data_IF_507144851438
#
_entry.id   IF_507144851438
#
_cell.length_a   1.000
_cell.length_b   1.000
_cell.length_c   1.000
_cell.angle_alpha   90.00
_cell.angle_beta   90.00
_cell.angle_gamma   90.00
#
_symmetry.space_group_name_H-M   'P 1'
#
loop_
_entity.id
_entity.type
_entity.pdbx_description
1 polymer ?
#
# COMPACT_ATOMS: atom_id res chain seq x y z
N UNK A 1 -19.00 31.24 -56.30
CA UNK A 1 -18.06 30.67 -54.91
C UNK A 1 -18.73 30.71 -53.53
N UNK A 2 -18.83 29.40 -53.10
CA UNK A 2 -20.08 29.40 -52.04
C UNK A 2 -18.26 29.62 -50.44
N UNK A 3 -18.86 30.35 -49.26
CA UNK A 3 -18.35 30.56 -48.37
C UNK A 3 -17.67 29.43 -47.21
N UNK A 4 -16.67 28.94 -47.18
CA UNK A 4 -16.96 28.09 -45.98
C UNK A 4 -17.56 28.27 -45.36
N UNK A 5 -17.88 27.18 -44.35
CA UNK A 5 -18.47 27.23 -43.01
C UNK A 5 -17.82 27.62 -42.07
N UNK A 6 -18.24 28.20 -40.91
CA UNK A 6 -17.73 28.72 -39.68
C UNK A 6 -16.98 27.21 -38.54
N UNK A 7 -15.72 27.37 -38.26
CA UNK A 7 -15.41 26.17 -37.78
C UNK A 7 -15.81 26.15 -36.48
N UNK A 8 -16.54 24.57 -36.09
CA UNK A 8 -17.15 24.13 -34.85
C UNK A 8 -16.38 24.49 -33.91
N UNK A 9 -17.51 25.01 -32.86
CA UNK A 9 -16.87 25.53 -31.65
C UNK A 9 -16.52 24.58 -30.51
N UNK A 10 -16.64 23.55 -30.88
CA UNK A 10 -16.49 22.50 -29.91
C UNK A 10 -15.15 21.19 -30.67
N UNK A 11 -13.99 21.95 -30.78
CA UNK A 11 -12.77 21.54 -30.36
C UNK A 11 -12.63 21.57 -28.97
N UNK A 12 -12.72 20.34 -27.83
CA UNK A 12 -12.31 20.65 -26.54
C UNK A 12 -10.65 20.34 -26.50
N UNK A 13 -10.61 21.72 -26.40
CA UNK A 13 -8.88 22.05 -26.01
C UNK A 13 -8.71 21.38 -25.19
N UNK A 14 -7.27 20.65 -25.19
CA UNK A 14 -6.56 19.98 -23.70
C UNK A 14 -6.78 20.99 -22.84
N UNK A 15 -7.38 20.97 -21.67
CA UNK A 15 -7.27 22.05 -20.68
C UNK A 15 -5.51 21.84 -20.27
N UNK A 16 -4.68 23.41 -20.48
CA UNK A 16 -3.27 23.72 -20.39
C UNK A 16 -3.03 22.94 -19.14
N UNK A 17 -2.04 21.76 -19.05
CA UNK A 17 -2.17 21.29 -17.93
C UNK A 17 -1.40 21.88 -16.41
N UNK A 18 -2.48 22.17 -16.04
CA UNK A 18 -2.21 22.90 -14.18
C UNK A 18 -0.83 22.12 -13.67
N UNK A 19 0.34 22.39 -13.76
CA UNK A 19 1.41 22.01 -12.97
C UNK A 19 1.67 20.74 -12.94
N UNK A 20 2.35 20.27 -14.35
CA UNK A 20 3.28 18.58 -14.46
C UNK A 20 4.75 19.14 -13.58
N UNK A 21 4.75 17.90 -13.04
CA UNK A 21 6.26 17.69 -12.77
C UNK A 21 7.16 18.11 -14.19
N UNK A 22 7.92 19.03 -13.62
CA UNK A 22 9.17 18.98 -14.50
C UNK A 22 10.32 17.78 -14.37
N UNK A 23 10.98 17.04 -15.26
CA UNK A 23 11.49 16.28 -15.37
C UNK A 23 11.39 14.89 -15.21
N UNK A 24 10.11 14.49 -15.49
CA UNK A 24 9.30 13.15 -15.57
C UNK A 24 10.70 12.04 -16.51
N UNK A 25 11.14 11.29 -16.06
CA UNK A 25 12.00 10.47 -17.09
C UNK A 25 11.18 9.51 -17.68
N UNK A 26 10.09 8.77 -17.40
CA UNK A 26 9.09 7.85 -18.10
C UNK A 26 7.91 8.29 -17.97
N UNK A 27 6.53 8.79 -18.42
CA UNK A 27 4.99 9.37 -18.87
C UNK A 27 4.77 7.58 -18.58
N UNK A 28 3.19 7.86 -18.20
CA UNK A 28 2.39 6.44 -18.04
C UNK A 28 2.42 5.44 -19.20
N UNK A 29 2.54 5.81 -20.22
CA UNK A 29 2.60 5.00 -21.50
C UNK A 29 3.99 4.82 -22.08
N UNK A 30 4.89 5.17 -21.34
CA UNK A 30 6.63 5.18 -21.99
C UNK A 30 6.84 3.98 -21.10
N UNK A 31 7.41 2.98 -21.27
CA UNK A 31 7.69 2.05 -20.55
C UNK A 31 9.48 2.13 -20.60
N UNK A 32 10.40 1.79 -19.56
CA UNK A 32 11.59 1.62 -19.59
C UNK A 32 12.41 0.37 -20.16
N UNK A 33 13.43 0.48 -20.30
CA UNK A 33 13.66 -0.77 -20.71
C UNK A 33 13.50 -1.85 -19.95
N UNK A 34 13.46 -3.33 -20.47
CA UNK A 34 13.09 -4.42 -19.47
C UNK A 34 14.14 -4.14 -18.43
N UNK A 35 15.03 -4.57 -18.32
CA UNK A 35 16.12 -4.69 -17.25
C UNK A 35 16.19 -3.50 -15.88
N UNK A 36 15.60 -2.55 -16.45
CA UNK A 36 15.28 -1.12 -15.89
C UNK A 36 14.05 -1.18 -14.89
N UNK A 37 12.92 -1.94 -16.18
CA UNK A 37 11.65 -1.80 -15.28
C UNK A 37 11.37 -3.02 -14.39
N UNK A 38 12.31 -3.87 -14.53
CA UNK A 38 12.29 -5.16 -13.58
C UNK A 38 12.72 -4.56 -12.04
N UNK A 39 14.19 -4.00 -12.28
CA UNK A 39 14.79 -3.07 -10.83
C UNK A 39 13.86 -2.24 -10.50
N UNK A 40 12.92 -1.34 -11.03
CA UNK A 40 12.33 -0.43 -10.52
C UNK A 40 10.99 -1.16 -10.14
N UNK A 41 10.26 -1.95 -10.57
CA UNK A 41 9.00 -2.79 -10.11
C UNK A 41 9.24 -3.33 -8.68
N UNK A 42 10.77 -4.23 -8.82
CA UNK A 42 11.37 -4.65 -7.27
C UNK A 42 11.07 -3.66 -6.17
N UNK A 43 11.92 -2.69 -6.77
CA UNK A 43 12.44 -1.69 -5.48
C UNK A 43 10.35 -0.77 -5.23
N UNK A 44 9.27 -1.27 -6.08
CA UNK A 44 8.30 -0.86 -5.00
C UNK A 44 7.37 -2.22 -4.79
N UNK A 45 7.91 -3.10 -4.95
CA UNK A 45 7.84 -4.27 -4.01
C UNK A 45 8.07 -4.41 -2.86
N UNK A 46 9.56 -4.19 -2.62
CA UNK A 46 10.35 -3.77 -0.93
C UNK A 46 9.62 -2.58 -0.43
N UNK A 47 9.22 -1.43 -1.64
CA UNK A 47 8.50 -0.54 -0.19
C UNK A 47 7.31 -0.90 0.75
N UNK A 48 6.65 -2.03 -0.59
CA UNK A 48 4.87 -2.11 -0.05
C UNK A 48 4.95 -3.15 0.79
N UNK A 49 6.71 -4.16 0.92
CA UNK A 49 6.57 -5.23 1.85
C UNK A 49 6.13 -4.42 3.53
N UNK A 50 6.67 -3.15 3.64
CA UNK A 50 6.67 -2.48 4.93
C UNK A 50 5.51 -2.85 5.18
N UNK A 51 4.54 -1.89 4.60
CA UNK A 51 3.03 -1.57 5.73
C UNK A 51 2.67 -3.50 5.85
N UNK A 52 2.76 -3.70 4.36
CA UNK A 52 2.54 -5.62 4.38
C UNK A 52 2.49 -6.23 5.26
N UNK A 53 4.03 -6.42 6.26
CA UNK A 53 4.54 -7.07 6.88
C UNK A 53 3.78 -6.43 8.64
N UNK A 54 3.72 -4.93 8.85
CA UNK A 54 3.82 -4.13 9.80
C UNK A 54 1.75 -4.74 10.50
N UNK A 55 1.33 -4.23 9.30
CA UNK A 55 -0.14 -4.91 9.37
C UNK A 55 -0.31 -5.82 10.20
N UNK A 56 -0.25 -7.06 9.77
CA UNK A 56 -0.53 -8.43 10.36
C UNK A 56 0.28 -8.33 11.97
N UNK A 57 1.65 -8.19 12.28
CA UNK A 57 2.54 -7.91 13.05
C UNK A 57 1.48 -7.30 14.10
N UNK A 58 0.71 -6.28 13.64
CA UNK A 58 0.15 -5.43 14.58
C UNK A 58 -1.17 -6.52 15.30
N UNK A 59 -2.16 -6.65 14.18
CA UNK A 59 -3.35 -7.41 14.42
C UNK A 59 -3.66 -8.69 14.79
N UNK A 60 -2.54 -9.92 14.08
CA UNK A 60 -2.63 -11.27 14.53
C UNK A 60 -2.42 -11.54 15.46
N UNK A 61 -1.16 -10.97 16.48
CA UNK A 61 -1.16 -11.53 17.94
C UNK A 61 -2.57 -10.84 18.61
N UNK A 62 -2.66 -10.02 18.57
CA UNK A 62 -4.25 -9.36 19.63
C UNK A 62 -5.24 -9.77 19.32
N UNK A 63 -5.23 -10.71 18.13
CA UNK A 63 -6.19 -11.77 17.41
C UNK A 63 -6.07 -13.14 18.16
N UNK A 64 -4.89 -13.60 18.77
CA UNK A 64 -4.47 -14.95 19.66
C UNK A 64 -4.06 -15.91 18.71
N UNK A 65 -3.59 -15.03 17.31
CA UNK A 65 -2.73 -15.85 16.32
C UNK A 65 -1.28 -16.02 16.63
N UNK A 66 -0.49 -17.12 16.45
CA UNK A 66 0.63 -17.46 16.67
C UNK A 66 1.51 -17.42 14.89
N UNK A 67 2.90 -17.39 15.14
CA UNK A 67 3.79 -16.55 13.94
C UNK A 67 3.30 -17.59 12.53
N UNK A 68 2.76 -18.36 12.87
CA UNK A 68 2.41 -19.62 11.69
C UNK A 68 1.08 -18.58 10.68
N UNK A 69 0.06 -18.32 11.82
CA UNK A 69 -1.37 -17.20 11.00
C UNK A 69 -0.50 -16.12 10.66
N UNK A 70 -0.07 -15.63 11.72
CA UNK A 70 1.01 -14.36 11.07
C UNK A 70 1.68 -14.07 9.53
N UNK A 71 2.20 -15.96 9.24
CA UNK A 71 2.70 -15.47 8.08
C UNK A 71 1.87 -15.57 6.68
N UNK A 72 0.80 -16.64 7.18
CA UNK A 72 -0.29 -16.80 6.01
C UNK A 72 -1.20 -15.75 6.10
N UNK A 73 -1.02 -14.68 6.87
CA UNK A 73 -1.89 -13.34 6.61
C UNK A 73 -0.96 -12.50 6.08
N UNK A 74 0.48 -12.41 6.31
CA UNK A 74 1.19 -11.58 5.37
C UNK A 74 1.06 -11.85 3.72
N UNK A 75 1.08 -13.32 3.55
CA UNK A 75 0.96 -14.10 2.34
C UNK A 75 -0.20 -13.57 1.50
N UNK A 76 -1.42 -13.96 2.62
CA UNK A 76 -2.32 -13.48 1.88
C UNK A 76 -2.78 -11.86 1.51
N UNK A 77 -2.42 -11.09 2.21
CA UNK A 77 -2.30 -9.74 1.77
C UNK A 77 -1.19 -9.00 0.53
N UNK A 78 -0.31 -9.77 0.37
CA UNK A 78 0.49 -9.64 -0.40
C UNK A 78 0.12 -10.33 -1.62
N UNK A 79 -0.39 -11.52 -1.48
CA UNK A 79 -1.28 -11.74 -3.01
C UNK A 79 -2.31 -11.12 -3.17
N UNK A 80 -3.44 -10.90 -2.49
CA UNK A 80 -4.54 -9.81 -2.87
C UNK A 80 -4.41 -8.19 -3.45
N UNK A 81 -3.67 -7.89 -2.34
CA UNK A 81 -2.72 -6.97 -2.89
C UNK A 81 -2.01 -6.81 -4.33
N UNK A 82 -1.30 -8.30 -5.29
CA UNK A 82 -0.95 -7.58 -6.52
C UNK A 82 -1.81 -7.97 -7.08
N UNK A 83 -3.05 -8.84 -6.60
CA UNK A 83 -4.11 -8.83 -7.91
C UNK A 83 -4.68 -7.51 -7.65
N UNK A 84 -5.02 -6.80 -6.63
CA UNK A 84 -5.90 -5.66 -6.82
C UNK A 84 -4.97 -4.23 -7.36
N UNK A 85 -3.35 -4.50 -7.65
CA UNK A 85 -2.76 -3.66 -8.10
C UNK A 85 -3.24 -3.89 -9.95
N UNK A 86 -2.70 -5.05 -9.66
CA UNK A 86 -3.23 -5.11 -11.51
C UNK A 86 -4.89 -4.79 -12.04
N UNK A 87 -5.85 -5.11 -11.11
CA UNK A 87 -7.08 -4.31 -11.44
C UNK A 87 -6.74 -3.27 -11.64
N UNK A 88 -6.58 -2.49 -10.69
CA UNK A 88 -6.12 -0.84 -10.47
C UNK A 88 -5.72 -0.43 -11.91
N UNK A 89 -4.75 -1.17 -12.28
CA UNK A 89 -3.92 -0.45 -13.37
C UNK A 89 -4.56 -1.12 -14.64
N UNK A 90 -5.19 -2.25 -14.47
CA UNK A 90 -5.29 -2.34 -16.10
C UNK A 90 -7.16 -1.38 -16.12
N UNK A 91 -8.27 -1.56 -15.34
CA UNK A 91 -9.49 -1.29 -14.88
C UNK A 91 -9.94 -0.04 -14.14
N UNK A 92 -9.40 0.49 -13.31
CA UNK A 92 -9.69 0.89 -12.52
C UNK A 92 -8.89 2.24 -12.99
N UNK A 93 -8.20 3.27 -12.10
CA UNK A 93 -7.80 4.89 -12.85
C UNK A 93 -6.66 4.53 -14.13
N UNK A 94 -5.92 2.97 -14.37
CA UNK A 94 -5.10 3.37 -15.06
C UNK A 94 -3.81 3.87 -14.71
N UNK A 95 -3.29 4.54 -13.56
CA UNK A 95 -2.32 5.05 -13.03
C UNK A 95 -1.67 4.53 -12.70
N UNK A 96 0.08 4.62 -12.45
CA UNK A 96 0.97 4.16 -11.85
C UNK A 96 0.80 3.57 -10.34
N UNK A 97 -0.31 3.31 -9.93
CA UNK A 97 -0.62 3.19 -8.31
C UNK A 97 -0.67 1.62 -7.93
N UNK A 98 0.34 1.46 -6.91
CA UNK A 98 0.32 0.11 -6.03
C UNK A 98 -0.88 0.32 -5.31
N UNK A 99 -1.37 -1.02 -4.77
CA UNK A 99 -2.70 -1.16 -4.41
C UNK A 99 -2.05 -1.96 -3.15
N UNK A 100 -2.38 -2.20 -1.78
CA UNK A 100 -2.40 -2.43 -0.46
C UNK A 100 -2.71 -2.21 0.50
N UNK A 101 -2.59 -2.96 2.06
CA UNK A 101 -3.27 -2.69 2.70
C UNK A 101 -3.18 -1.81 3.36
N UNK A 102 -4.54 -0.97 4.25
CA UNK A 102 -4.48 0.26 4.85
C UNK A 102 -4.16 0.14 6.29
N UNK A 103 -3.69 1.13 6.43
CA UNK A 103 -3.57 1.38 7.74
C UNK A 103 -4.57 1.78 8.94
N UNK A 104 -5.59 2.94 7.93
CA UNK A 104 -6.81 2.83 8.49
C UNK A 104 -7.66 2.52 9.25
N UNK A 105 -7.82 0.99 8.61
CA UNK A 105 -8.73 -0.19 9.12
C UNK A 105 -7.66 -0.66 10.13
N UNK A 106 -6.85 -0.26 10.56
CA UNK A 106 -5.81 -1.08 12.02
C UNK A 106 -6.97 -0.83 12.90
N UNK A 107 -6.86 0.34 13.65
CA UNK A 107 -7.44 0.77 14.64
C UNK A 107 -9.23 0.35 14.55
N UNK A 108 -9.64 0.39 13.56
CA UNK A 108 -11.25 -0.56 13.45
C UNK A 108 -11.53 -1.99 13.57
N UNK A 109 -10.46 -2.36 13.19
CA UNK A 109 -9.91 -3.76 13.23
C UNK A 109 -9.26 -4.24 14.90
N UNK A 110 -8.53 -2.98 15.19
CA UNK A 110 -8.28 -3.21 16.99
C UNK A 110 -9.83 -3.46 18.03
N UNK A 111 -10.55 -2.41 17.38
CA UNK A 111 -11.88 -2.44 17.97
C UNK A 111 -12.68 -3.23 17.95
N UNK A 112 -12.60 -4.08 16.55
CA UNK A 112 -13.78 -5.43 16.22
C UNK A 112 -12.44 -6.92 17.80
N UNK A 113 -11.17 -6.52 17.67
CA UNK A 113 -10.55 -7.90 18.23
C UNK A 113 -11.01 -7.48 19.60
N UNK A 114 -10.97 -6.64 20.34
CA UNK A 114 -11.75 -5.88 21.78
C UNK A 114 -13.12 -6.05 22.07
N UNK A 115 -13.96 -6.25 20.79
CA UNK A 115 -15.61 -6.47 21.04
C UNK A 115 -15.69 -7.40 22.18
N UNK A 116 -15.94 -7.10 23.42
CA UNK A 116 -16.55 -8.26 24.08
C UNK A 116 -17.76 -9.92 23.67
N UNK A 117 -18.16 -9.85 22.84
CA UNK A 117 -18.24 -10.88 21.83
C UNK A 117 -17.00 -11.83 21.82
N UNK A 118 -15.88 -11.63 22.13
CA UNK A 118 -14.78 -12.58 21.17
C UNK A 118 -13.84 -12.32 22.78
N UNK A 119 -14.13 -11.95 23.63
CA UNK A 119 -13.60 -12.17 25.33
C UNK A 119 -14.11 -13.16 25.96
N UNK A 120 -14.83 -14.09 25.95
CA UNK A 120 -15.22 -15.38 26.17
C UNK A 120 -14.56 -16.72 26.09
N UNK A 121 -13.63 -16.45 24.66
CA UNK A 121 -13.16 -17.63 24.11
C UNK A 121 -11.69 -17.91 25.19
N UNK A 122 -11.72 -19.34 25.07
CA UNK A 122 -10.23 -19.57 25.89
C UNK A 122 -9.50 -19.91 25.25
N UNK A 123 -9.46 -20.27 24.01
CA UNK A 123 -8.73 -21.08 23.16
C UNK A 123 -7.90 -20.11 22.28
N UNK A 124 -6.96 -19.15 22.25
CA UNK A 124 -6.51 -18.03 21.21
C UNK A 124 -6.72 -18.77 19.85
N UNK A 125 -6.39 -19.64 19.28
CA UNK A 125 -6.67 -20.09 18.04
C UNK A 125 -8.37 -20.35 17.65
N UNK A 126 -9.07 -20.62 18.48
CA UNK A 126 -10.61 -20.00 18.14
C UNK A 126 -10.92 -18.69 17.94
N UNK A 127 -10.55 -17.91 19.16
CA UNK A 127 -10.68 -16.54 19.15
C UNK A 127 -9.87 -15.73 18.01
N UNK A 128 -8.85 -16.02 17.30
CA UNK A 128 -8.13 -15.47 15.77
C UNK A 128 -9.42 -15.94 14.91
N UNK A 129 -9.57 -17.32 14.85
CA UNK A 129 -10.67 -17.37 13.63
C UNK A 129 -11.27 -16.66 13.36
N UNK A 130 -12.53 -16.32 14.98
CA UNK A 130 -14.00 -15.97 15.17
C UNK A 130 -13.29 -14.88 15.12
N UNK A 131 -12.42 -13.89 15.61
CA UNK A 131 -12.41 -12.42 14.97
C UNK A 131 -11.76 -12.12 13.36
N UNK A 132 -11.24 -13.35 12.71
CA UNK A 132 -10.76 -12.97 11.39
C UNK A 132 -12.04 -13.14 10.52
N UNK A 133 -13.27 -14.29 11.03
CA UNK A 133 -14.48 -14.23 10.23
C UNK A 133 -15.65 -13.43 10.77
N UNK A 134 -15.15 -12.53 11.77
CA UNK A 134 -15.85 -11.20 11.86
C UNK A 134 -15.72 -10.24 10.91
N UNK A 135 -14.40 -9.76 10.93
CA UNK A 135 -13.50 -8.81 9.78
C UNK A 135 -13.64 -9.14 8.89
N UNK A 136 -13.82 -10.47 8.16
CA UNK A 136 -14.35 -10.60 6.59
C UNK A 136 -15.94 -10.39 6.21
N UNK A 137 -17.07 -10.68 7.61
CA UNK A 137 -18.08 -10.39 7.03
C UNK A 137 -18.32 -8.42 7.39
N UNK A 138 -17.62 -7.76 8.23
CA UNK A 138 -17.72 -6.72 8.17
C UNK A 138 -17.01 -5.84 6.93
N UNK A 139 -16.22 -6.07 6.21
CA UNK A 139 -15.36 -5.68 5.20
C UNK A 139 -16.30 -5.97 3.86
N UNK A 140 -16.79 -6.96 3.88
CA UNK A 140 -17.75 -7.69 2.78
C UNK A 140 -19.17 -6.06 2.43
N UNK A 141 -19.69 -6.00 3.85
CA UNK A 141 -21.11 -5.12 3.75
C UNK A 141 -19.72 -3.54 3.71
N UNK A 142 -18.45 -3.45 3.91
CA UNK A 142 -17.82 -2.10 3.59
C UNK A 142 -17.74 -2.14 2.06
N UNK A 143 -17.29 -3.42 1.43
CA UNK A 143 -16.92 -3.34 -0.14
C UNK A 143 -18.19 -3.13 -0.69
N UNK A 144 -19.43 -3.23 -0.02
CA UNK A 144 -20.41 -3.24 -1.25
C UNK A 144 -21.06 -1.86 -1.35
N UNK A 145 -20.85 -0.53 0.14
CA UNK A 145 -20.85 0.54 -0.48
C UNK A 145 -20.00 1.25 -0.99
N UNK A 146 -18.93 0.90 -1.13
CA UNK A 146 -17.49 1.80 -1.74
C UNK A 146 -17.79 1.41 -3.17
N UNK A 147 -18.04 -0.15 -3.67
CA UNK A 147 -18.44 -0.41 -5.05
C UNK A 147 -19.99 0.67 -5.69
N UNK A 148 -20.62 0.51 -4.55
CA UNK A 148 -21.79 1.37 -4.85
C UNK A 148 -21.23 2.45 -5.64
N UNK A 149 -20.71 3.10 -4.21
CA UNK A 149 -20.39 4.69 -4.42
C UNK A 149 -19.13 4.91 -5.92
N UNK A 150 -18.46 4.18 -5.83
CA UNK A 150 -17.57 4.32 -7.17
C UNK A 150 -18.19 4.30 -8.46
N UNK A 151 -19.33 2.93 -8.25
CA UNK A 151 -19.34 2.62 -9.93
C UNK A 151 -20.78 3.28 -10.35
N UNK A 152 -21.48 3.95 -8.89
CA UNK A 152 -22.76 4.60 -9.20
C UNK A 152 -22.16 6.22 -9.94
N UNK A 153 -21.40 6.50 -9.89
CA UNK A 153 -20.78 8.35 -10.02
C UNK A 153 -21.24 9.09 -9.09
N UNK A 154 -21.56 8.40 -7.93
CA UNK A 154 -21.76 9.88 -6.91
C UNK A 154 -20.81 10.35 -6.29
N UNK A 155 -19.46 9.41 -6.39
CA UNK A 155 -18.21 10.12 -5.74
C UNK A 155 -17.98 10.98 -7.23
N UNK A 156 -18.10 10.71 -8.36
CA UNK A 156 -17.75 11.84 -9.19
C UNK A 156 -18.64 13.24 -9.67
N UNK A 157 -19.71 13.01 -8.86
CA UNK A 157 -20.35 14.45 -8.50
C UNK A 157 -19.68 15.13 -7.25
N UNK A 158 -19.00 14.30 -6.16
CA UNK A 158 -18.38 14.95 -5.00
C UNK A 158 -16.84 15.32 -5.43
N UNK A 159 -16.38 14.74 -6.21
CA UNK A 159 -15.09 15.14 -6.67
C UNK A 159 -15.12 16.33 -7.78
N UNK A 160 -16.24 16.68 -8.56
CA UNK A 160 -16.65 18.21 -9.15
C UNK A 160 -16.07 19.28 -8.09
N UNK A 161 -16.84 19.30 -7.29
CA UNK A 161 -16.20 19.99 -5.72
C UNK A 161 -14.95 19.93 -5.56
N UNK A 162 -14.30 19.24 -5.72
CA UNK A 162 -13.00 19.11 -4.79
C UNK A 162 -12.46 20.44 -6.11
N UNK A 163 -11.88 21.56 -5.58
CA UNK A 163 -10.86 21.99 -6.26
C UNK A 163 -9.36 21.73 -5.38
N UNK A 164 -8.74 22.16 -6.33
CA UNK A 164 -7.28 22.20 -6.01
C UNK A 164 -6.71 22.39 -4.71
N UNK A 165 -7.07 23.44 -3.87
CA UNK A 165 -6.75 24.08 -2.47
C UNK A 165 -7.37 22.68 -1.56
N UNK A 166 -8.83 22.30 -1.68
CA UNK A 166 -9.27 20.81 -1.12
C UNK A 166 -8.81 20.11 -1.19
N UNK A 167 -7.74 19.72 -2.24
CA UNK A 167 -6.49 18.58 -2.57
C UNK A 167 -5.97 18.09 -1.84
N UNK A 168 -4.75 19.43 -1.32
CA UNK A 168 -3.83 20.19 -0.29
C UNK A 168 -4.08 19.13 1.15
N UNK A 169 -5.11 19.38 1.78
CA UNK A 169 -5.07 18.21 3.08
C UNK A 169 -5.24 17.20 2.55
N UNK A 170 -5.84 16.35 1.43
CA UNK A 170 -6.05 14.80 0.93
C UNK A 170 -4.69 14.65 0.84
N UNK A 171 -4.20 14.73 0.10
CA UNK A 171 -2.74 14.85 -0.05
C UNK A 171 -1.85 14.83 1.49
N UNK A 172 -2.09 15.77 2.38
CA UNK A 172 -1.38 15.58 3.52
C UNK A 172 -1.65 14.54 4.41
N UNK A 173 -2.87 14.78 4.65
CA UNK A 173 -3.45 13.38 5.84
C UNK A 173 -2.76 12.34 5.38
N UNK A 174 -2.98 11.97 3.64
CA UNK A 174 -2.21 10.40 3.43
C UNK A 174 -0.47 10.63 3.76
N UNK A 175 -0.11 11.71 3.64
CA UNK A 175 1.66 11.38 4.25
C UNK A 175 1.70 11.69 5.47
N UNK A 176 0.92 12.62 6.23
CA UNK A 176 0.98 11.99 7.97
C UNK A 176 0.50 11.32 8.62
N UNK A 177 -0.39 10.53 8.21
CA UNK A 177 -0.70 9.50 8.63
C UNK A 177 0.26 8.11 8.78
N UNK A 178 1.17 8.09 7.45
CA UNK A 178 1.89 7.10 7.37
C UNK A 178 3.04 7.58 8.13
N UNK A 179 3.24 8.90 8.68
CA UNK A 179 4.29 9.34 8.95
C UNK A 179 4.64 9.12 10.78
N UNK A 180 2.78 8.94 11.14
CA UNK A 180 2.64 8.73 12.38
C UNK A 180 3.06 7.27 13.24
N UNK A 181 2.78 6.38 11.97
CA UNK A 181 3.13 5.03 11.88
C UNK A 181 4.07 4.28 12.10
N UNK A 182 5.13 4.78 11.00
CA UNK A 182 6.50 3.87 10.68
C UNK A 182 7.27 4.83 11.62
N UNK A 183 7.07 6.33 11.89
CA UNK A 183 8.11 6.73 12.76
C UNK A 183 8.94 5.75 14.15
N UNK A 184 7.59 5.17 14.82
CA UNK A 184 7.21 4.81 15.89
C UNK A 184 8.30 3.49 15.85
N UNK A 185 8.11 2.79 14.94
CA UNK A 185 8.44 1.72 14.43
C UNK A 185 10.09 1.54 14.79
N UNK A 186 10.50 2.74 13.99
CA UNK A 186 12.45 3.12 13.83
C UNK A 186 12.37 3.37 15.17
N UNK A 187 11.41 4.08 16.49
CA UNK A 187 12.00 4.72 17.39
C UNK A 187 12.29 3.62 18.15
N UNK A 188 11.62 2.25 18.23
CA UNK A 188 11.65 1.03 18.77
C UNK A 188 13.29 0.08 18.60
N UNK A 189 14.10 0.42 17.66
CA UNK A 189 15.09 0.09 17.37
C UNK A 189 16.15 0.92 16.80
N UNK A 190 16.89 2.50 17.17
CA UNK A 190 16.50 3.53 16.89
C UNK A 190 18.18 3.47 16.58
N UNK A 191 18.88 2.07 16.94
CA UNK A 191 20.49 1.99 16.30
C UNK A 191 20.75 1.40 14.74
N UNK A 192 19.31 0.70 14.70
CA UNK A 192 19.33 0.47 13.08
C UNK A 192 18.26 1.62 12.79
N UNK A 193 17.35 2.14 12.83
CA UNK A 193 16.28 3.10 12.35
C UNK A 193 17.10 4.54 12.16
N UNK A 194 18.05 4.46 12.91
CA UNK A 194 18.55 6.28 12.87
C UNK A 194 19.56 5.76 11.27
N UNK A 195 20.56 4.84 11.15
CA UNK A 195 21.48 4.80 10.20
C UNK A 195 20.79 4.75 9.16
N UNK A 196 19.04 3.58 9.02
CA UNK A 196 18.29 4.17 7.82
C UNK A 196 18.04 5.48 7.39
N UNK A 197 17.88 6.08 7.81
CA UNK A 197 17.37 7.41 7.45
C UNK A 197 18.27 8.32 7.31
N UNK A 198 19.42 8.01 7.81
CA UNK A 198 20.38 8.70 7.22
C UNK A 198 21.21 8.90 5.55
N UNK A 199 21.08 7.34 5.82
CA UNK A 199 21.23 6.70 4.44
C UNK A 199 20.69 6.50 3.67
N UNK A 200 19.11 6.71 4.14
CA UNK A 200 18.71 7.03 2.93
C UNK A 200 18.01 8.71 1.99
N UNK A 201 18.78 9.65 3.34
CA UNK A 201 18.72 10.87 3.16
C UNK A 201 20.47 11.35 2.30
N UNK A 202 21.27 10.69 2.66
CA UNK A 202 22.28 10.67 1.95
C UNK A 202 22.54 10.14 0.47
N UNK A 203 21.66 9.05 0.36
CA UNK A 203 21.82 8.38 -1.21
C UNK A 203 20.82 9.09 -1.79
N UNK A 204 19.53 9.02 -1.43
CA UNK A 204 18.66 10.02 -2.20
C UNK A 204 18.76 11.16 -2.86
N UNK A 205 19.05 12.07 -1.44
CA UNK A 205 19.25 13.81 -1.60
C UNK A 205 20.58 13.69 -2.06
N UNK A 206 21.43 13.57 -0.82
CA UNK A 206 22.97 14.28 -1.04
C UNK A 206 23.52 14.02 -2.18
N UNK A 207 23.98 12.65 -2.22
CA UNK A 207 24.78 11.84 -3.36
C UNK A 207 24.20 12.68 -4.95
N UNK A 208 22.96 12.43 -5.26
CA UNK A 208 22.79 13.13 -6.55
C UNK A 208 22.79 14.57 -6.49
N UNK A 209 23.47 15.64 -5.41
CA UNK A 209 23.62 16.64 -5.34
C UNK A 209 25.61 16.96 -5.64
N UNK A 210 25.84 15.73 -5.33
CA UNK A 210 28.16 15.89 -4.76
C UNK A 210 28.15 15.20 -6.42
N UNK A 211 27.53 13.94 -6.61
CA UNK A 211 27.93 13.26 -7.96
C UNK A 211 27.85 13.84 -8.93
N UNK A 212 28.20 14.75 -10.49
CA UNK A 212 27.65 14.81 -11.48
C UNK A 212 27.36 13.83 -12.19
N UNK A 213 27.86 12.47 -12.00
CA UNK A 213 28.29 10.84 -12.29
C UNK A 213 26.98 10.56 -12.04
N UNK A 214 25.84 9.73 -12.67
CA UNK A 214 25.19 9.08 -11.92
C UNK A 214 24.03 9.86 -11.43
N UNK A 215 23.67 10.87 -11.32
CA UNK A 215 22.61 11.64 -10.75
C UNK A 215 21.42 11.08 -10.81
N UNK A 216 21.11 10.73 -11.78
CA UNK A 216 19.66 9.79 -12.07
C UNK A 216 19.70 8.47 -11.59
N UNK A 217 20.75 7.67 -11.31
CA UNK A 217 20.56 6.18 -10.74
C UNK A 217 20.68 6.60 -9.20
N UNK A 218 21.59 7.14 -8.57
CA UNK A 218 21.09 7.35 -7.28
C UNK A 218 20.26 8.02 -6.63
N UNK A 219 19.52 8.75 -7.42
CA UNK A 219 17.82 9.24 -6.94
C UNK A 219 16.75 8.47 -7.02
N UNK A 220 16.92 7.55 -8.21
CA UNK A 220 15.91 6.45 -8.53
C UNK A 220 16.20 4.99 -7.77
N UNK A 221 17.51 4.62 -7.31
CA UNK A 221 17.48 3.54 -7.11
C UNK A 221 17.70 3.52 -5.60
N UNK A 222 17.96 5.02 -4.73
CA UNK A 222 18.56 4.80 -3.17
C UNK A 222 17.96 4.16 -2.30
N UNK A 223 16.44 3.72 -2.42
CA UNK A 223 16.07 2.75 -1.13
C UNK A 223 16.63 1.23 -1.65
N UNK A 224 16.71 0.70 -3.32
CA UNK A 224 17.44 -0.22 -3.26
C UNK A 224 18.98 -0.56 -3.16
N UNK A 225 19.50 0.35 -2.37
CA UNK A 225 20.90 0.68 -1.48
C UNK A 225 20.92 0.67 -0.40
N UNK A 226 19.56 1.62 0.23
CA UNK A 226 19.68 1.68 1.74
C UNK A 226 19.38 0.66 2.35
N UNK A 227 18.26 -0.78 2.07
CA UNK A 227 17.79 -1.55 2.65
C UNK A 227 18.92 -2.66 2.77
N UNK A 228 19.47 -3.19 1.82
CA UNK A 228 20.41 -4.41 2.07
C UNK A 228 21.73 -3.40 3.09
N UNK A 229 21.90 -2.57 2.84
CA UNK A 229 23.07 -2.07 3.84
C UNK A 229 22.55 -2.35 5.00
N UNK A 230 21.56 -1.65 5.24
CA UNK A 230 20.79 -1.54 6.64
C UNK A 230 20.88 -3.04 6.89
N UNK A 231 20.24 -3.69 6.50
CA UNK A 231 19.89 -5.30 6.85
C UNK A 231 21.14 -6.00 7.10
N UNK A 232 22.45 -5.49 6.35
CA UNK A 232 23.67 -6.06 6.93
C UNK A 232 24.31 -5.58 7.54
N UNK A 233 24.37 -4.01 8.25
CA UNK A 233 24.50 -3.63 9.31
C UNK A 233 23.84 -3.78 10.62
N UNK A 234 22.54 -4.52 10.96
CA UNK A 234 21.67 -5.12 11.67
C UNK A 234 21.63 -6.44 11.79
N UNK A 235 22.50 -7.21 10.52
CA UNK A 235 23.31 -8.74 10.93
C UNK A 235 24.25 -8.90 11.25
N UNK A 236 25.37 -7.60 11.27
CA UNK A 236 26.79 -8.07 12.35
C UNK A 236 26.20 -7.44 13.28
N UNK A 237 25.38 -6.34 13.51
CA UNK A 237 25.19 -6.01 15.12
C UNK A 237 24.30 -7.57 15.90
N UNK A 238 23.77 -8.36 15.04
CA UNK A 238 23.15 -9.34 15.81
C UNK A 238 24.10 -10.84 16.31
N UNK A 239 25.12 -10.51 15.31
CA UNK A 239 25.58 -11.48 14.85
C UNK A 239 27.00 -11.31 16.31
N UNK A 240 27.70 -9.64 16.38
CA UNK A 240 28.42 -9.03 17.31
C UNK A 240 28.10 -9.02 18.79
N UNK A 241 26.93 -10.11 18.79
CA UNK A 241 26.27 -10.02 20.37
C UNK A 241 25.95 -8.53 20.65
N UNK A 242 25.34 -7.52 20.24
CA UNK A 242 24.82 -6.06 20.93
C UNK A 242 24.46 -6.08 21.47
N UNK A 243 22.60 -7.46 20.94
CA UNK A 243 21.87 -7.89 21.57
C UNK A 243 21.71 -9.01 22.67
N UNK A 244 22.39 -9.46 23.31
CA UNK A 244 22.72 -10.37 23.73
C UNK A 244 22.21 -10.18 25.33
N UNK A 245 22.66 -9.34 25.69
CA UNK A 245 22.46 -8.49 27.03
C UNK A 245 21.25 -7.45 27.23
N UNK A 246 20.88 -7.61 26.49
CA UNK A 246 18.86 -6.48 25.88
C UNK A 246 18.26 -7.01 26.51
N UNK A 247 17.09 -6.01 26.85
CA UNK A 247 15.77 -6.39 27.18
C UNK A 247 14.92 -7.36 25.94
N UNK A 248 14.42 -8.07 26.54
CA UNK A 248 13.94 -9.47 25.53
C UNK A 248 12.98 -8.68 24.81
N UNK A 249 12.15 -7.22 24.76
CA UNK A 249 11.73 -6.53 24.36
C UNK A 249 12.36 -5.95 22.77
N UNK A 250 13.46 -5.33 23.01
CA UNK A 250 14.69 -4.98 22.31
C UNK A 250 15.28 -6.53 21.15
N UNK A 251 15.35 -7.16 22.20
CA UNK A 251 15.70 -8.25 21.08
C UNK A 251 14.37 -9.07 20.53
N UNK A 252 13.94 -8.83 20.79
CA UNK A 252 11.97 -9.38 19.60
C UNK A 252 11.82 -8.48 18.59
N UNK A 253 12.67 -6.67 18.34
CA UNK A 253 12.57 -5.48 18.02
C UNK A 253 13.82 -5.66 16.75
N UNK A 254 14.69 -5.95 17.48
CA UNK A 254 15.88 -5.26 16.87
C UNK A 254 17.14 -5.84 16.13
N UNK A 255 16.75 -7.18 16.22
CA UNK A 255 17.65 -8.72 15.68
C UNK A 255 16.83 -9.25 15.02
N UNK A 256 17.74 -10.07 13.71
CA UNK A 256 17.24 -9.88 12.34
C UNK A 256 16.58 -11.67 12.49
N UNK A 257 17.05 -12.30 13.34
CA UNK A 257 16.82 -13.82 13.54
C UNK A 257 15.39 -14.28 14.32
N UNK A 258 14.99 -13.47 14.92
CA UNK A 258 13.49 -12.89 16.31
C UNK A 258 12.29 -12.97 15.28
N UNK A 259 11.93 -13.04 14.24
CA UNK A 259 10.73 -12.57 13.40
C UNK A 259 9.45 -13.50 13.48
N UNK A 260 10.27 -14.86 13.92
CA UNK A 260 9.72 -15.92 13.85
C UNK A 260 8.81 -16.73 12.27
N UNK A 261 9.17 -15.75 11.21
CA UNK A 261 8.00 -16.05 10.10
C UNK A 261 8.60 -16.90 9.24
N UNK A 262 9.70 -17.09 9.12
CA UNK A 262 10.58 -18.22 8.39
C UNK A 262 10.55 -19.62 8.74
N UNK A 263 10.62 -20.09 9.80
CA UNK A 263 10.52 -20.86 10.82
C UNK A 263 8.99 -21.62 10.89
N UNK A 264 7.76 -20.38 10.63
CA UNK A 264 6.54 -20.90 10.72
C UNK A 264 5.46 -21.34 9.69
N UNK A 265 6.35 -20.77 8.60
CA UNK A 265 5.52 -20.87 6.97
C UNK A 265 6.07 -22.54 6.70
N UNK A 266 4.79 -22.72 5.54
CA UNK A 266 5.06 -23.77 4.79
C UNK A 266 5.90 -23.04 3.03
N UNK A 267 7.07 -23.48 2.77
CA UNK A 267 7.53 -23.35 1.36
C UNK A 267 7.03 -22.67 0.42
N UNK A 268 5.54 -23.26 0.24
CA UNK A 268 4.88 -22.83 -1.10
C UNK A 268 3.53 -23.06 -0.31
N UNK A 269 2.96 -21.75 -0.36
CA UNK A 269 1.44 -21.64 0.47
C UNK A 269 0.63 -20.45 -0.65
N UNK A 270 -0.51 -21.02 -1.13
CA UNK A 270 -1.49 -20.69 -2.06
C UNK A 270 -2.47 -20.01 -1.13
N UNK A 271 -2.56 -19.02 -1.22
CA UNK A 271 -3.74 -18.19 -0.25
C UNK A 271 -4.75 -18.90 -1.42
N UNK A 272 -6.34 -19.15 -0.57
CA UNK A 272 -7.35 -19.20 -1.38
C UNK A 272 -8.56 -18.54 -0.69
N UNK A 273 -10.00 -18.31 -1.34
CA UNK A 273 -10.71 -17.91 -0.28
C UNK A 273 -11.77 -18.77 0.67
N UNK A 274 -11.97 -18.08 1.72
CA UNK A 274 -12.03 -18.48 3.09
C UNK A 274 -11.46 -19.37 3.74
N UNK A 275 -10.48 -19.17 3.63
CA UNK A 275 -9.13 -19.78 4.62
C UNK A 275 -9.40 -19.87 5.85
N UNK A 276 -10.25 -18.92 6.70
CA UNK A 276 -10.66 -18.81 7.98
C UNK A 276 -11.40 -19.62 8.25
N UNK A 277 -12.79 -19.36 7.57
CA UNK A 277 -14.16 -19.96 7.57
C UNK A 277 -15.30 -19.24 6.73
N UNK A 278 -16.20 -19.87 6.95
CA UNK A 278 -17.24 -18.49 6.50
C UNK A 278 -17.54 -17.75 7.26
N UNK A 279 -17.74 -16.09 6.88
CA UNK A 279 -17.62 -15.00 7.37
C UNK A 279 -19.16 -14.54 8.15
N UNK A 280 -19.19 -14.04 8.92
CA UNK A 280 -19.89 -13.88 10.02
C UNK A 280 -20.28 -12.22 10.43
N UNK A 281 -21.80 -12.07 10.09
CA UNK A 281 -22.14 -10.70 9.76
C UNK A 281 -22.88 -9.99 11.37
N UNK A 282 -21.96 -8.69 11.63
CA UNK A 282 -22.75 -8.08 12.81
C UNK A 282 -22.54 -6.61 12.34
N UNK A 283 -23.77 -6.24 13.14
CA UNK A 283 -23.78 -4.82 12.75
C UNK A 283 -22.91 -3.83 13.03
N UNK A 284 -22.56 -3.75 14.18
CA UNK A 284 -21.53 -3.15 14.68
C UNK A 284 -20.31 -3.05 14.38
N UNK A 285 -19.51 -4.22 13.44
CA UNK A 285 -18.56 -4.47 13.22
C UNK A 285 -18.51 -3.44 11.55
N UNK A 286 -19.76 -4.20 11.46
CA UNK A 286 -20.03 -3.54 9.52
C UNK A 286 -19.96 -2.09 9.45
N UNK A 287 -20.47 -1.49 10.41
CA UNK A 287 -20.97 0.45 10.57
C UNK A 287 -19.23 0.99 10.73
N UNK A 288 -18.80 0.61 11.92
CA UNK A 288 -17.14 0.65 11.87
C UNK A 288 -16.32 0.55 10.92
N UNK A 289 -16.63 -0.39 10.24
CA UNK A 289 -15.67 -0.77 8.29
C UNK A 289 -16.21 0.07 7.57
N UNK A 290 -17.74 0.42 7.27
CA UNK A 290 -18.23 0.81 6.17
C UNK A 290 -17.41 2.87 6.67
N UNK A 291 -17.71 3.13 7.74
CA UNK A 291 -16.89 4.61 7.91
C UNK A 291 -15.57 4.05 7.46
N UNK A 292 -14.82 2.77 7.59
CA UNK A 292 -13.15 3.45 7.59
C UNK A 292 -12.88 3.23 6.01
N UNK A 293 -13.86 2.35 5.28
CA UNK A 293 -14.02 2.25 3.59
C UNK A 293 -14.16 3.51 3.40
N UNK A 294 -15.16 4.41 4.22
CA UNK A 294 -15.48 5.82 3.43
C UNK A 294 -14.04 6.76 3.70
N UNK A 295 -13.53 6.55 4.67
CA UNK A 295 -12.12 6.98 4.62
C UNK A 295 -10.93 7.27 4.20
N UNK A 296 -10.97 5.51 3.96
CA UNK A 296 -10.18 5.35 2.82
C UNK A 296 -10.23 5.26 1.42
N UNK A 297 -11.57 5.62 0.99
CA UNK A 297 -12.07 6.47 -0.48
C UNK A 297 -11.50 7.96 -0.79
N UNK A 298 -11.70 8.64 1.03
CA UNK A 298 -11.10 9.85 0.77
C UNK A 298 -9.92 9.86 0.19
N UNK A 299 -8.72 9.25 1.49
CA UNK A 299 -7.47 8.96 0.98
C UNK A 299 -7.30 8.69 -0.53
N UNK A 300 -7.28 7.66 -0.77
CA UNK A 300 -7.12 7.12 -2.06
C UNK A 300 -7.50 7.89 -3.09
N UNK A 301 -8.54 8.99 -2.83
CA UNK A 301 -8.54 10.10 -3.93
C UNK A 301 -7.57 10.95 -4.09
N UNK A 302 -6.95 11.49 -2.87
CA UNK A 302 -5.39 11.78 -2.46
C UNK A 302 -4.49 11.34 -3.65
N UNK A 303 -4.60 10.18 -2.90
CA UNK A 303 -3.25 9.63 -3.22
C UNK A 303 -3.54 9.36 -5.15
N UNK A 304 -4.82 9.27 -5.37
CA UNK A 304 -4.84 9.54 -7.00
C UNK A 304 -4.49 10.85 -7.74
N UNK A 305 -4.55 11.62 -7.17
CA UNK A 305 -4.15 13.39 -7.33
C UNK A 305 -2.65 13.36 -7.46
N UNK A 306 -2.10 12.59 -6.62
CA UNK A 306 -0.83 13.11 -6.24
C UNK A 306 0.20 11.82 -7.26
N UNK A 307 -0.41 11.09 -7.43
CA UNK A 307 0.04 9.97 -8.55
C UNK A 307 0.24 10.22 -10.09
N UNK A 308 -1.30 11.52 -10.70
CA UNK A 308 -0.92 12.17 -11.47
C UNK A 308 -0.51 13.11 -11.61
N UNK A 309 -0.02 13.80 -10.74
CA UNK A 309 0.59 15.24 -10.64
C UNK A 309 2.01 14.49 -11.07
N UNK A 310 3.01 13.30 -10.05
CA UNK A 310 4.21 13.18 -10.11
C UNK A 310 4.07 11.98 -11.34
N UNK A 311 3.06 11.50 -12.31
CA UNK A 311 3.23 10.86 -13.07
C UNK A 311 3.29 11.92 -14.74
N UNK A 312 3.38 12.73 -14.12
CA UNK A 312 2.76 13.87 -15.05
C UNK A 312 1.72 13.16 -16.35
N UNK A 313 0.84 12.73 -15.27
CA UNK A 313 -0.44 12.93 -16.42
C UNK A 313 -1.15 14.15 -16.98
N UNK A 314 -1.93 14.12 -17.45
CA UNK A 314 -2.66 14.80 -17.89
C UNK A 314 -4.20 14.79 -17.03
N UNK A 315 -4.69 16.16 -16.23
CA UNK A 315 -5.66 16.40 -15.35
C UNK A 315 -6.45 15.15 -15.37
N UNK A 316 -6.88 13.99 -14.13
CA UNK A 316 -7.32 13.29 -14.81
C UNK A 316 -9.37 13.21 -14.58
N UNK A 317 -10.17 12.84 -15.56
CA UNK A 317 -11.38 12.85 -15.48
C UNK A 317 -11.99 12.63 -14.53
N UNK A 318 -13.47 13.50 -13.02
CA UNK A 318 -13.84 13.16 -12.24
C UNK A 318 -14.23 11.66 -12.42
N UNK A 319 -14.63 11.37 -13.43
CA UNK A 319 -15.25 10.04 -13.64
C UNK A 319 -14.33 8.28 -13.62
N UNK A 320 -13.13 8.99 -13.64
CA UNK A 320 -11.94 7.56 -13.79
C UNK A 320 -11.64 7.47 -12.40
N UNK A 321 -11.27 8.97 -12.00
CA UNK A 321 -11.00 8.53 -10.05
C UNK A 321 -12.47 7.98 -9.76
N UNK A 322 -13.69 7.82 -10.02
CA UNK A 322 -14.79 7.36 -9.53
C UNK A 322 -14.88 5.66 -9.85
N UNK A 323 -14.39 5.85 -10.74
CA UNK A 323 -14.63 4.31 -11.61
C UNK A 323 -12.95 3.34 -10.36
N UNK A 324 -11.96 3.96 -10.71
CA UNK A 324 -10.62 3.68 -9.36
C UNK A 324 -11.27 3.36 -8.26
N UNK A 325 -11.92 4.17 -7.85
CA UNK A 325 -12.77 4.17 -6.78
C UNK A 325 -13.54 2.46 -6.24
N UNK A 326 -14.26 2.50 -7.11
CA UNK A 326 -15.07 1.20 -7.58
C UNK A 326 -14.36 0.06 -7.70
N UNK A 327 -13.15 0.00 -8.59
CA UNK A 327 -12.26 -1.00 -8.37
C UNK A 327 -11.65 -1.57 -7.06
N UNK A 328 -10.88 -0.41 -6.20
CA UNK A 328 -10.81 -0.20 -4.73
C UNK A 328 -11.68 -0.94 -3.92
N UNK A 329 -13.12 -0.48 -4.13
CA UNK A 329 -14.02 -1.14 -3.85
C UNK A 329 -14.39 -2.82 -3.83
N UNK A 330 -13.74 -3.26 -5.49
CA UNK A 330 -13.83 -4.47 -5.64
C UNK A 330 -12.70 -5.29 -4.79
N UNK A 331 -11.57 -4.37 -4.54
CA UNK A 331 -10.39 -5.29 -3.36
C UNK A 331 -10.53 -5.64 -2.65
N UNK A 332 -11.29 -4.26 -1.86
CA UNK A 332 -11.91 -4.69 -0.55
C UNK A 332 -12.31 -5.96 -0.35
N UNK A 333 -13.23 -6.27 -1.07
CA UNK A 333 -14.48 -7.66 -1.21
C UNK A 333 -13.17 -9.16 -1.56
N UNK A 334 -12.54 -8.32 -2.32
CA UNK A 334 -11.27 -9.50 -2.37
C UNK A 334 -10.56 -10.00 -0.96
N UNK A 335 -9.98 -8.69 -0.58
CA UNK A 335 -9.20 -8.65 1.18
C UNK A 335 -10.28 -9.36 1.78
N UNK A 336 -11.74 -9.23 1.82
CA UNK A 336 -12.53 -10.09 2.67
C UNK A 336 -12.75 -11.32 2.30
N UNK A 337 -13.10 -12.08 1.19
CA UNK A 337 -12.88 -13.12 0.90
C UNK A 337 -11.58 -14.09 1.06
N UNK A 338 -10.95 -13.46 0.41
CA UNK A 338 -8.92 -14.14 1.03
C UNK A 338 -8.61 -14.04 2.30
N UNK A 339 -9.46 -12.92 3.78
CA UNK A 339 -9.20 -12.43 4.67
C UNK A 339 -7.97 -12.10 5.08
N UNK A 340 -7.95 -10.94 4.33
CA UNK A 340 -6.69 -10.56 4.90
C UNK A 340 -6.78 -9.64 5.86
N UNK A 341 -7.66 -10.06 7.00
CA UNK A 341 -7.85 -9.04 7.89
C UNK A 341 -7.89 -7.67 7.72
N UNK A 342 -7.93 -7.02 6.74
CA UNK A 342 -7.51 -5.41 6.50
C UNK A 342 -8.08 -5.16 5.08
N UNK A 343 -8.65 -4.10 5.25
CA UNK A 343 -8.83 -3.51 3.70
C UNK A 343 -7.67 -3.19 2.79
N UNK A 344 -7.79 -2.77 1.68
CA UNK A 344 -7.32 -2.37 0.25
C UNK A 344 -7.17 -0.61 0.01
N UNK A 345 -5.95 0.25 0.16
CA UNK A 345 -6.23 1.66 -0.52
C UNK A 345 -5.03 1.88 -1.55
N UNK A 346 -4.69 3.07 -1.68
CA UNK A 346 -3.65 3.29 -2.51
C UNK A 346 -2.51 3.41 -1.89
N UNK A 347 -0.98 2.33 -1.96
CA UNK A 347 0.05 2.83 -1.26
C UNK A 347 0.59 4.18 -1.82
N UNK A 348 0.92 4.41 -0.42
CA UNK A 348 1.36 6.36 -0.27
C UNK A 348 2.76 6.49 -0.49
N UNK A 349 3.43 5.57 0.11
CA UNK A 349 4.83 4.97 0.10
C UNK A 349 5.05 4.98 -1.45
N UNK A 350 4.66 4.26 -1.78
CA UNK A 350 4.98 3.86 -3.38
C UNK A 350 4.58 5.48 -4.40
N UNK A 351 3.42 6.25 -3.93
CA UNK A 351 3.46 7.20 -4.58
C UNK A 351 4.71 8.54 -4.40
N UNK A 352 4.87 8.54 -2.93
CA UNK A 352 6.15 8.98 -2.53
C UNK A 352 7.98 8.57 -2.96
N UNK A 353 7.86 7.27 -3.46
CA UNK A 353 8.69 6.67 -4.46
C UNK A 353 8.36 7.05 -5.76
N UNK A 354 7.25 7.28 -5.97
CA UNK A 354 7.03 7.58 -7.30
C UNK A 354 7.85 9.32 -7.90
N UNK A 355 7.64 9.94 -6.70
CA UNK A 355 7.87 11.30 -6.83
C UNK A 355 9.61 11.95 -7.17
N UNK A 356 10.06 10.57 -6.43
CA UNK A 356 11.57 10.48 -5.99
C UNK A 356 12.08 9.67 -7.27
N UNK A 357 12.19 8.78 -8.05
CA UNK A 357 12.41 8.14 -8.84
C UNK A 357 12.22 8.74 -10.29
N UNK A 358 11.02 10.05 -10.06
CA UNK A 358 10.20 10.48 -11.44
C UNK A 358 10.03 9.14 -12.54
N UNK A 359 9.50 8.14 -12.26
CA UNK A 359 8.99 7.11 -13.19
C UNK A 359 7.54 6.61 -12.99
N UNK A 360 6.92 7.05 -14.08
CA UNK A 360 5.52 7.65 -13.84
C UNK A 360 4.57 5.97 -15.13
N UNK A 361 5.76 5.00 -15.12
CA UNK A 361 5.19 3.88 -15.77
C UNK A 361 4.34 2.98 -15.25
N UNK A 362 3.40 2.75 -15.87
CA UNK A 362 2.34 1.60 -15.88
C UNK A 362 3.18 0.21 -15.72
N UNK A 363 3.94 -0.12 -16.35
CA UNK A 363 4.70 -1.53 -16.89
C UNK A 363 5.54 -2.07 -15.43
N UNK A 364 5.72 -0.56 -14.85
CA UNK A 364 6.71 -1.00 -13.72
C UNK A 364 6.20 -1.36 -12.48
N UNK A 365 4.87 -0.27 -12.33
CA UNK A 365 3.58 -1.04 -11.54
C UNK A 365 3.17 -2.20 -11.81
N UNK A 366 2.81 -3.17 -12.89
CA UNK A 366 2.63 -3.95 -13.22
C UNK A 366 3.22 -5.45 -12.81
N UNK A 367 4.57 -5.19 -13.03
CA UNK A 367 5.71 -5.94 -13.01
C UNK A 367 6.03 -5.74 -11.22
N UNK A 368 5.80 -5.11 -10.25
CA UNK A 368 6.14 -5.12 -9.01
C UNK A 368 4.63 -5.66 -8.66
N UNK A 369 3.34 -5.95 -9.07
CA UNK A 369 2.39 -6.95 -8.81
C UNK A 369 3.38 -8.54 -9.30
N UNK A 370 2.99 -8.39 -9.96
CA UNK A 370 3.87 -9.87 -10.66
C UNK A 370 5.08 -10.48 -9.27
N UNK A 371 5.86 -9.29 -8.74
CA UNK A 371 6.64 -10.11 -7.77
C UNK A 371 6.28 -10.23 -6.76
N UNK A 372 4.63 -9.26 -6.52
CA UNK A 372 3.81 -9.67 -5.24
C UNK A 372 3.03 -10.61 -5.22
N UNK A 373 2.88 -11.15 -6.00
CA UNK A 373 1.85 -12.57 -6.38
C UNK A 373 2.83 -13.23 -6.30
N UNK A 374 4.26 -13.94 -6.76
CA UNK A 374 5.01 -14.65 -6.76
C UNK A 374 5.89 -14.73 -5.19
N UNK A 375 6.22 -13.81 -4.69
CA UNK A 375 7.03 -13.69 -3.44
C UNK A 375 5.51 -14.03 -2.75
N UNK A 376 4.39 -14.11 -2.55
CA UNK A 376 3.05 -14.70 -2.08
C UNK A 376 3.22 -15.95 -1.96
N UNK A 377 3.47 -16.79 -2.75
CA UNK A 377 3.17 -18.03 -3.17
C UNK A 377 4.71 -19.12 -2.78
N UNK A 378 6.23 -18.23 -2.58
CA UNK A 378 6.91 -19.15 -2.42
C UNK A 378 7.34 -17.83 -1.26
N UNK A 379 7.59 -18.51 -0.07
CA UNK A 379 7.81 -17.94 1.34
C UNK A 379 8.44 -18.85 1.59
N UNK A 380 10.10 -19.39 1.33
CA UNK A 380 10.80 -20.24 2.32
C UNK A 380 12.33 -19.48 2.73
#
# INVERSE_FOLDING_TARGET
MAAAPPPKADELQPHPPKEQLAGVSFCITSPPPWPEAIILGFQHFIVMLGTTVIIPSALVPQMGGRNEEKARVVQTILFVAGINTLLQTFFGTRLPVVMGGSYIFVAPTISIILAGRYSNEADPREKFLRTMRGTQGALIIASTIQIILGFSGLWRNVLKLLSPLSAVPLVSLVGFGLYELGFPGVAKCVEVGLPELLLLVVFSQYLPQVLHFGKDVFGRFGVLFTVPIVWLYAYILTIGGAYKNSPPKTQVHCRVDRSGLVAGAPWISVPYPFQWGAPTFDAGEAFAMMMTSFIALVESTGAFIGASRYASATMIPPSIISRGIGWQGIGILLDSFFGTANGTSVSVENIGLLALTRVGSRRVVQISAGFMIFFSVLDG
#
